data_IF_515487615192
#
_entry.id   IF_515487615192
#
_cell.length_a   1.000
_cell.length_b   1.000
_cell.length_c   1.000
_cell.angle_alpha   90.00
_cell.angle_beta   90.00
_cell.angle_gamma   90.00
#
_symmetry.space_group_name_H-M   'P 1'
#
loop_
_entity.id
_entity.type
_entity.pdbx_description
1 polymer ?
#
# COMPACT_ATOMS: atom_id res chain seq x y z
N UNK A 1 12.25 77.95 -10.63
CA UNK A 1 12.49 77.61 -11.44
C UNK A 1 12.34 75.70 -11.10
N UNK A 2 11.33 75.26 -12.08
CA UNK A 2 11.13 74.29 -12.67
C UNK A 2 12.07 72.77 -12.36
N UNK A 3 12.25 71.82 -12.29
CA UNK A 3 13.10 70.95 -13.31
C UNK A 3 12.55 69.57 -12.70
N UNK A 4 11.34 69.37 -13.81
CA UNK A 4 10.17 68.24 -13.92
C UNK A 4 10.90 66.76 -13.98
N UNK A 5 11.22 66.21 -13.92
CA UNK A 5 11.89 64.68 -14.90
C UNK A 5 10.66 63.83 -14.39
N UNK A 6 9.97 63.54 -15.35
CA UNK A 6 8.74 62.70 -16.26
C UNK A 6 8.91 61.82 -16.67
N UNK A 7 9.18 60.77 -15.60
CA UNK A 7 8.77 59.06 -16.38
C UNK A 7 8.48 58.01 -15.20
N UNK A 8 7.51 57.32 -14.71
CA UNK A 8 7.10 56.09 -14.23
C UNK A 8 7.63 55.87 -13.26
N UNK A 9 6.88 56.51 -12.07
CA UNK A 9 6.29 56.18 -10.59
C UNK A 9 5.08 55.60 -10.63
N UNK A 10 5.17 54.33 -11.18
CA UNK A 10 3.69 54.01 -11.10
C UNK A 10 3.88 52.79 -9.76
N UNK A 11 2.94 53.64 -8.93
CA UNK A 11 3.06 52.70 -7.77
C UNK A 11 2.22 50.97 -8.38
N UNK A 12 3.33 49.84 -8.24
CA UNK A 12 3.06 48.71 -8.22
C UNK A 12 2.35 48.36 -6.98
N UNK A 13 0.98 48.02 -6.74
CA UNK A 13 0.72 47.47 -5.67
C UNK A 13 0.76 45.91 -5.35
N UNK A 14 2.21 45.74 -4.52
CA UNK A 14 1.93 44.35 -3.78
C UNK A 14 0.99 43.77 -3.64
N UNK A 15 0.60 43.22 -4.94
CA UNK A 15 -0.86 41.84 -4.69
C UNK A 15 0.05 40.81 -4.62
N UNK A 16 -0.12 40.23 -3.06
CA UNK A 16 0.57 38.86 -3.10
C UNK A 16 -1.03 38.13 -4.06
N UNK A 17 -0.76 37.16 -4.68
CA UNK A 17 -1.21 36.78 -5.85
C UNK A 17 -1.44 35.38 -4.67
N UNK A 18 -2.44 35.18 -4.02
CA UNK A 18 -2.56 33.81 -3.27
C UNK A 18 -3.50 32.84 -4.34
N UNK A 19 -2.86 32.22 -4.50
CA UNK A 19 -3.59 31.18 -5.69
C UNK A 19 -3.46 29.24 -4.92
N UNK A 20 -4.85 29.01 -5.16
CA UNK A 20 -4.79 27.89 -4.66
C UNK A 20 -4.12 26.45 -5.13
N UNK A 21 -3.26 25.75 -4.90
CA UNK A 21 -2.34 24.37 -5.74
C UNK A 21 -2.64 23.83 -6.52
N UNK A 22 -4.54 23.23 -6.65
CA UNK A 22 -5.50 23.53 -7.51
C UNK A 22 -5.08 24.29 -8.53
N UNK A 23 -5.54 25.54 -8.87
CA UNK A 23 -5.27 26.54 -9.77
C UNK A 23 -4.10 26.36 -10.41
N UNK A 24 -2.80 26.55 -9.42
CA UNK A 24 -1.52 27.04 -9.87
C UNK A 24 -1.39 25.49 -10.62
N UNK A 25 -1.41 24.41 -10.35
CA UNK A 25 -1.20 23.57 -11.23
C UNK A 25 -1.93 23.42 -12.96
N UNK A 26 -2.81 23.75 -12.32
CA UNK A 26 -4.12 23.99 -13.88
C UNK A 26 -3.28 24.96 -14.50
N UNK A 27 -2.90 25.99 -14.00
CA UNK A 27 -2.11 26.86 -15.27
C UNK A 27 -0.77 26.44 -15.75
N UNK A 28 0.22 25.59 -15.48
CA UNK A 28 0.95 24.76 -16.59
C UNK A 28 0.59 24.42 -17.61
N UNK A 29 1.33 24.24 -18.66
CA UNK A 29 1.73 23.75 -19.58
C UNK A 29 2.43 22.91 -19.60
N UNK A 30 1.73 21.55 -19.73
CA UNK A 30 1.95 20.15 -19.71
C UNK A 30 1.65 19.51 -17.78
N UNK A 31 0.42 19.96 -17.23
CA UNK A 31 0.39 19.44 -15.90
C UNK A 31 -0.70 18.58 -15.83
N UNK A 32 -0.87 17.63 -17.19
CA UNK A 32 -1.79 16.14 -17.09
C UNK A 32 -1.20 15.27 -15.60
N UNK A 33 0.03 15.23 -15.60
CA UNK A 33 0.71 14.41 -14.39
C UNK A 33 0.82 14.79 -13.26
N UNK A 34 1.01 16.05 -12.81
CA UNK A 34 0.92 16.72 -11.68
C UNK A 34 -0.80 16.88 -11.21
N UNK A 35 -2.01 17.07 -12.33
CA UNK A 35 -3.06 17.07 -12.06
C UNK A 35 -3.69 15.65 -11.08
N UNK A 36 -3.21 14.64 -12.13
CA UNK A 36 -3.55 13.48 -11.12
C UNK A 36 -2.86 13.02 -10.35
N UNK A 37 -1.72 13.72 -9.78
CA UNK A 37 -1.01 13.68 -8.73
C UNK A 37 -1.85 14.37 -7.60
N UNK A 38 -2.70 15.50 -7.82
CA UNK A 38 -3.24 15.97 -6.96
C UNK A 38 -4.78 15.47 -6.99
N UNK A 39 -4.93 15.20 -7.84
CA UNK A 39 -6.73 14.10 -7.63
C UNK A 39 -6.50 13.07 -6.71
N UNK A 40 -5.43 12.37 -6.33
CA UNK A 40 -5.31 11.07 -5.98
C UNK A 40 -5.27 11.26 -4.73
N UNK A 41 -4.32 12.72 -4.01
CA UNK A 41 -4.50 13.54 -3.09
C UNK A 41 -5.88 13.70 -1.77
N UNK A 42 -6.92 14.24 -3.05
CA UNK A 42 -8.26 14.52 -2.32
C UNK A 42 -8.93 13.56 -2.43
N UNK A 43 -8.68 12.59 -3.54
CA UNK A 43 -9.37 11.27 -3.59
C UNK A 43 -8.54 10.67 -1.89
N UNK A 44 -7.30 10.45 -1.39
CA UNK A 44 -7.42 10.48 -0.34
C UNK A 44 -8.03 11.01 1.16
N UNK A 45 -8.41 12.00 0.71
CA UNK A 45 -9.11 13.04 1.77
C UNK A 45 -10.65 12.42 1.83
N UNK A 46 -10.98 12.39 0.89
CA UNK A 46 -12.39 12.01 0.81
C UNK A 46 -13.05 10.80 1.15
N UNK A 47 -11.67 9.66 0.70
CA UNK A 47 -11.52 8.44 1.47
C UNK A 47 -11.60 7.97 2.77
N UNK A 48 -10.88 9.15 3.47
CA UNK A 48 -10.60 9.18 5.01
C UNK A 48 -12.15 9.68 5.68
N UNK A 49 -12.89 10.54 4.66
CA UNK A 49 -13.65 11.24 5.17
C UNK A 49 -15.14 10.61 4.99
N UNK A 50 -15.28 9.54 4.12
CA UNK A 50 -16.41 8.68 3.48
C UNK A 50 -16.79 7.84 4.65
N UNK A 51 -17.88 7.73 5.45
CA UNK A 51 -17.67 6.60 7.23
C UNK A 51 -18.25 5.19 6.62
N UNK A 52 -17.35 4.85 6.13
CA UNK A 52 -17.10 3.14 5.78
C UNK A 52 -16.44 2.75 6.84
N UNK A 53 -16.61 1.95 7.72
CA UNK A 53 -15.91 1.31 8.38
C UNK A 53 -14.25 0.82 8.23
N UNK A 54 -13.14 0.89 8.12
CA UNK A 54 -11.84 0.95 8.72
C UNK A 54 -11.78 -0.61 8.32
N UNK A 55 -11.25 -1.43 7.21
CA UNK A 55 -11.17 -2.42 6.96
C UNK A 55 -9.79 -2.83 7.92
N UNK A 56 -9.03 -1.94 8.26
CA UNK A 56 -7.61 -2.57 9.48
C UNK A 56 -7.35 -1.50 10.86
N UNK A 57 -7.14 -2.25 11.28
CA UNK A 57 -6.99 -1.75 12.73
C UNK A 57 -5.61 -0.61 12.66
N UNK A 58 -5.86 0.23 13.46
CA UNK A 58 -5.03 1.75 13.43
C UNK A 58 -3.58 1.13 14.02
N UNK A 59 -2.11 1.22 13.84
CA UNK A 59 -0.93 0.88 14.09
C UNK A 59 -0.76 1.80 15.37
N UNK A 60 -0.77 1.32 16.38
CA UNK A 60 0.45 1.76 17.27
C UNK A 60 1.52 2.41 17.45
N UNK A 61 1.62 3.45 18.05
CA UNK A 61 2.72 4.80 17.66
C UNK A 61 3.73 4.31 18.14
N UNK A 62 4.73 4.85 17.13
CA UNK A 62 6.58 4.16 17.66
C UNK A 62 6.78 4.25 19.06
N UNK A 63 6.32 5.45 19.68
CA UNK A 63 6.82 5.28 21.53
C UNK A 63 6.07 4.40 22.31
N UNK A 64 4.78 3.76 21.74
CA UNK A 64 4.18 2.73 22.35
C UNK A 64 4.31 1.25 21.98
N UNK A 65 5.06 1.29 20.81
CA UNK A 65 6.05 0.18 20.35
C UNK A 65 7.24 0.05 20.91
N UNK A 66 8.15 0.74 21.28
CA UNK A 66 9.23 0.88 21.84
C UNK A 66 9.35 0.69 23.46
N UNK A 67 8.20 1.27 24.10
CA UNK A 67 7.91 0.85 25.42
C UNK A 67 7.39 -0.87 25.27
N UNK A 68 6.29 -1.39 24.91
CA UNK A 68 5.83 -2.71 24.33
C UNK A 68 6.75 -3.75 24.22
N UNK A 69 7.81 -3.19 23.79
CA UNK A 69 8.81 -4.25 23.25
C UNK A 69 10.22 -3.95 24.74
N UNK A 70 10.30 -2.86 25.46
CA UNK A 70 11.21 -2.66 27.21
C UNK A 70 9.70 -3.75 27.29
N UNK A 71 8.80 -3.46 27.62
CA UNK A 71 8.57 -4.05 28.73
C UNK A 71 8.00 -5.43 28.28
N UNK A 72 8.58 -6.58 27.27
CA UNK A 72 8.59 -7.33 27.06
C UNK A 72 7.05 -7.70 26.20
N UNK A 73 6.08 -7.21 26.58
CA UNK A 73 4.95 -7.22 26.03
C UNK A 73 4.64 -7.94 24.34
N UNK A 74 5.52 -6.68 24.14
CA UNK A 74 5.67 -6.66 22.36
C UNK A 74 6.69 -6.97 21.87
N UNK A 75 6.67 -8.05 20.79
CA UNK A 75 7.55 -8.66 20.21
C UNK A 75 8.21 -7.99 19.05
N UNK A 76 9.37 -7.71 18.57
CA UNK A 76 9.72 -7.04 17.51
C UNK A 76 10.15 -8.20 16.58
N UNK A 77 9.96 -8.88 15.08
CA UNK A 77 10.60 -9.74 14.14
C UNK A 77 10.11 -9.44 12.83
N UNK A 78 10.61 -10.23 11.66
CA UNK A 78 10.65 -9.99 10.59
C UNK A 78 9.46 -11.22 9.79
N UNK A 79 8.44 -10.39 9.31
CA UNK A 79 7.17 -10.90 8.85
C UNK A 79 7.28 -11.52 7.73
N UNK A 80 7.12 -12.83 7.25
CA UNK A 80 7.59 -13.50 6.06
C UNK A 80 6.34 -14.04 5.42
N UNK A 81 5.50 -13.57 4.30
CA UNK A 81 4.40 -13.84 3.54
C UNK A 81 4.58 -15.70 3.34
N UNK A 82 3.26 -16.07 3.17
CA UNK A 82 3.23 -17.26 2.37
C UNK A 82 2.75 -17.14 1.34
N UNK A 83 3.29 -18.11 0.41
CA UNK A 83 3.46 -18.25 -0.91
C UNK A 83 1.94 -18.77 -1.62
N UNK A 84 1.21 -19.47 -0.42
CA UNK A 84 0.32 -20.27 -1.43
C UNK A 84 -1.11 -19.54 -0.54
N UNK A 85 -1.07 -18.87 0.65
CA UNK A 85 -2.05 -18.72 1.16
C UNK A 85 -1.57 -16.67 1.26
N UNK A 86 -2.78 -16.20 1.35
CA UNK A 86 -2.11 -14.45 1.23
C UNK A 86 -2.63 -13.85 2.51
N UNK A 87 -3.49 -14.86 3.22
CA UNK A 87 -4.53 -14.95 4.69
C UNK A 87 -3.39 -15.23 5.51
N UNK A 88 -2.42 -15.97 5.15
CA UNK A 88 -1.66 -16.25 6.61
C UNK A 88 -0.07 -15.54 6.00
N UNK A 89 0.60 -15.53 7.19
CA UNK A 89 2.22 -15.38 7.50
C UNK A 89 3.01 -15.84 8.82
N UNK A 90 4.14 -15.76 8.49
CA UNK A 90 4.95 -16.10 9.57
C UNK A 90 5.83 -14.78 9.53
N UNK A 91 6.04 -14.70 11.19
CA UNK A 91 7.09 -13.88 11.84
C UNK A 91 8.67 -14.71 12.21
N UNK A 92 9.56 -14.35 12.07
CA UNK A 92 10.47 -14.80 12.58
C UNK A 92 11.28 -13.68 13.78
N UNK A 93 11.27 -14.39 15.36
CA UNK A 93 11.49 -12.99 16.61
C UNK A 93 12.96 -13.73 16.58
N UNK A 94 13.56 -12.81 16.55
CA UNK A 94 15.00 -12.91 17.55
C UNK A 94 15.26 -13.57 18.31
N UNK A 95 15.30 -14.39 18.79
CA UNK A 95 15.74 -15.56 20.32
C UNK A 95 14.56 -16.70 20.24
N UNK A 96 13.40 -17.24 19.11
CA UNK A 96 12.60 -17.90 19.34
C UNK A 96 12.79 -19.09 17.74
N UNK A 97 13.04 -19.85 18.43
CA UNK A 97 13.21 -20.73 17.36
C UNK A 97 12.06 -21.52 16.32
N UNK A 98 11.15 -21.21 16.85
CA UNK A 98 9.84 -21.08 16.26
C UNK A 98 9.09 -20.32 16.01
N UNK A 99 8.86 -20.04 14.72
CA UNK A 99 8.47 -19.00 14.08
C UNK A 99 7.03 -19.07 14.41
N UNK A 100 5.79 -17.28 15.05
CA UNK A 100 4.89 -17.42 15.12
C UNK A 100 4.11 -17.20 13.83
N UNK A 101 2.80 -17.81 13.74
CA UNK A 101 1.70 -17.68 12.87
C UNK A 101 1.21 -16.43 13.00
N UNK A 102 0.63 -15.70 11.69
CA UNK A 102 -0.14 -14.70 12.10
C UNK A 102 -1.36 -15.34 11.02
N UNK A 103 -2.70 -15.13 11.07
CA UNK A 103 -3.35 -15.07 10.21
C UNK A 103 -4.93 -13.83 10.15
N UNK A 104 -5.18 -14.08 9.10
CA UNK A 104 -6.64 -13.07 9.16
C UNK A 104 -6.32 -12.02 8.45
N UNK A 105 -6.77 -11.00 8.09
CA UNK A 105 -6.55 -9.47 7.35
C UNK A 105 -6.20 -8.71 8.36
N UNK A 106 -7.35 -8.26 9.79
CA UNK A 106 -6.86 -7.75 10.82
C UNK A 106 -5.79 -8.34 11.43
N UNK A 107 -5.09 -9.42 11.68
CA UNK A 107 -4.00 -10.10 12.28
C UNK A 107 -2.15 -9.32 11.16
N UNK A 108 -2.65 -9.63 10.01
CA UNK A 108 -1.60 -9.21 9.17
C UNK A 108 -1.07 -7.49 8.94
N UNK A 109 -2.64 -7.01 9.19
CA UNK A 109 -2.54 -5.26 9.20
C UNK A 109 -1.21 -4.51 8.70
N UNK A 110 -1.64 -4.56 7.70
CA UNK A 110 -1.29 -4.13 5.57
C UNK A 110 0.53 -4.33 5.64
N UNK A 111 1.35 -5.52 6.58
CA UNK A 111 2.69 -5.82 6.31
C UNK A 111 2.51 -6.25 5.04
N UNK A 112 3.77 -6.02 4.64
CA UNK A 112 4.50 -6.01 3.50
C UNK A 112 5.65 -7.61 3.69
N UNK A 113 5.37 -8.88 3.03
CA UNK A 113 6.94 -9.49 2.77
C UNK A 113 8.23 -9.28 3.25
N UNK A 114 8.86 -9.67 4.55
CA UNK A 114 10.36 -8.72 4.76
C UNK A 114 10.25 -7.76 5.67
N UNK A 115 9.23 -6.97 5.38
CA UNK A 115 8.81 -5.80 6.94
C UNK A 115 9.21 -6.11 8.15
N UNK A 116 10.24 -5.20 8.97
CA UNK A 116 10.32 -5.24 10.65
C UNK A 116 8.74 -4.68 11.27
N UNK A 117 7.92 -5.66 12.06
CA UNK A 117 6.91 -5.65 12.42
C UNK A 117 7.12 -5.76 13.98
N UNK A 118 5.87 -4.97 15.12
CA UNK A 118 5.76 -5.31 15.97
C UNK A 118 4.68 -6.31 16.08
N UNK A 119 4.27 -7.26 17.08
CA UNK A 119 3.59 -8.58 17.51
C UNK A 119 3.28 -8.54 18.97
N UNK A 120 2.12 -8.74 19.11
CA UNK A 120 1.66 -9.07 20.09
C UNK A 120 0.71 -10.51 20.48
N UNK A 121 1.42 -11.07 21.03
CA UNK A 121 1.15 -12.90 20.95
C UNK A 121 -0.28 -13.03 21.77
N UNK A 122 -1.17 -13.71 20.95
CA UNK A 122 -2.42 -14.28 21.57
C UNK A 122 -2.71 -15.16 22.62
N UNK A 123 -3.65 -15.31 23.29
CA UNK A 123 -3.42 -16.56 24.49
C UNK A 123 -3.72 -17.94 23.47
N UNK A 124 -2.88 -18.68 24.23
CA UNK A 124 -2.87 -20.44 23.90
C UNK A 124 -4.21 -21.46 23.04
N UNK A 125 -5.34 -20.32 24.19
CA UNK A 125 -6.77 -20.17 24.00
C UNK A 125 -6.88 -20.33 21.68
N UNK A 126 -6.01 -19.22 21.70
CA UNK A 126 -6.58 -18.91 20.05
C UNK A 126 -5.38 -19.19 19.29
N UNK A 127 -4.81 -19.87 19.64
CA UNK A 127 -3.28 -20.44 18.87
C UNK A 127 -3.99 -21.53 17.87
N UNK A 128 -3.61 -21.49 16.84
CA UNK A 128 -4.25 -22.13 15.12
C UNK A 128 -3.44 -22.64 15.06
N UNK A 129 -3.74 -23.66 13.64
CA UNK A 129 -2.80 -24.50 12.76
C UNK A 129 -2.57 -23.95 11.63
N UNK A 130 -1.75 -23.96 10.84
CA UNK A 130 -1.60 -23.62 9.15
C UNK A 130 -2.53 -23.96 8.39
N UNK A 131 -3.37 -22.97 7.84
CA UNK A 131 -4.33 -23.70 6.80
C UNK A 131 -3.69 -24.62 5.67
N UNK A 132 -4.33 -25.61 5.71
CA UNK A 132 -3.86 -26.82 4.37
C UNK A 132 -4.57 -26.09 2.75
N UNK A 133 -5.36 -25.40 3.30
CA UNK A 133 -6.38 -24.74 2.00
C UNK A 133 -5.42 -23.94 1.33
N UNK A 134 -5.15 -24.21 0.36
CA UNK A 134 -4.24 -23.17 -0.91
C UNK A 134 -5.45 -22.17 -1.62
N UNK A 135 -5.61 -20.77 -0.24
CA UNK A 135 -6.50 -19.89 -1.27
C UNK A 135 -5.31 -19.20 -2.14
N UNK A 136 -5.83 -19.25 -3.42
CA UNK A 136 -5.29 -18.43 -4.85
C UNK A 136 -6.19 -17.64 -4.48
N UNK A 137 -6.20 -16.42 -4.88
CA UNK A 137 -7.23 -14.99 -5.10
C UNK A 137 -7.49 -14.87 -6.61
N UNK A 138 -7.63 -15.42 -7.08
CA UNK A 138 -8.43 -16.03 -7.93
C UNK A 138 -9.39 -15.49 -8.36
N UNK A 139 -9.82 -14.65 -9.19
CA UNK A 139 -10.87 -14.04 -9.93
C UNK A 139 -12.04 -13.88 -9.05
N UNK A 140 -12.33 -13.20 -7.98
CA UNK A 140 -14.00 -12.50 -7.93
C UNK A 140 -13.90 -11.66 -7.52
N UNK A 141 -14.83 -10.11 -8.15
CA UNK A 141 -14.89 -8.86 -8.12
C UNK A 141 -16.41 -9.21 -7.65
N UNK A 142 -17.15 -10.01 -6.67
CA UNK A 142 -18.24 -10.25 -5.98
C UNK A 142 -17.90 -10.31 -4.73
N UNK A 143 -18.31 -9.40 -3.92
CA UNK A 143 -18.24 -8.37 -2.82
C UNK A 143 -19.14 -9.73 -1.45
N UNK A 144 -18.13 -10.83 -1.34
CA UNK A 144 -18.46 -11.58 0.04
C UNK A 144 -17.80 -11.78 0.79
N UNK A 145 -17.93 -10.36 1.80
CA UNK A 145 -16.64 -10.51 3.04
C UNK A 145 -16.64 -11.58 3.91
N UNK A 146 -17.82 -12.69 4.52
CA UNK A 146 -18.20 -12.81 5.42
C UNK A 146 -17.63 -14.50 4.94
N UNK A 147 -17.77 -14.90 4.14
CA UNK A 147 -17.60 -16.55 3.66
C UNK A 147 -16.07 -16.99 4.21
N UNK A 148 -15.05 -16.32 3.36
CA UNK A 148 -13.77 -16.86 3.60
C UNK A 148 -12.91 -17.17 5.15
N UNK A 149 -13.31 -16.12 5.98
CA UNK A 149 -12.83 -15.72 7.45
C UNK A 149 -13.79 -16.92 8.27
N UNK A 150 -14.89 -17.37 8.04
CA UNK A 150 -15.66 -18.32 8.66
C UNK A 150 -15.29 -20.12 8.13
N UNK A 151 -14.59 -19.70 6.97
CA UNK A 151 -14.52 -21.13 6.46
C UNK A 151 -12.83 -21.57 6.88
N UNK A 152 -12.17 -20.77 7.20
CA UNK A 152 -10.90 -21.05 7.86
C UNK A 152 -10.92 -21.69 9.28
N UNK A 153 -11.48 -21.12 10.11
CA UNK A 153 -11.99 -21.51 11.70
C UNK A 153 -12.27 -23.19 11.41
N UNK A 154 -13.02 -24.00 10.28
CA UNK A 154 -13.88 -24.58 10.45
C UNK A 154 -13.41 -26.18 10.24
N UNK A 155 -11.25 -25.98 10.14
CA UNK A 155 -10.75 -26.99 9.03
C UNK A 155 -9.89 -27.44 9.97
N UNK A 156 -9.99 -26.89 11.43
CA UNK A 156 -8.19 -27.30 12.44
C UNK A 156 -8.92 -28.72 12.68
N UNK A 157 -7.98 -29.73 11.79
CA UNK A 157 -7.62 -30.98 12.14
C UNK A 157 -6.22 -30.73 13.03
N UNK A 158 -6.56 -31.69 13.99
CA UNK A 158 -5.27 -31.80 15.12
C UNK A 158 -3.79 -31.98 14.87
N UNK A 159 -3.63 -30.93 14.12
CA UNK A 159 -2.29 -30.40 13.81
C UNK A 159 -1.91 -29.30 15.47
N UNK A 160 -0.41 -29.62 15.64
CA UNK A 160 0.50 -28.95 16.56
C UNK A 160 -0.05 -27.47 16.37
N UNK A 161 -0.58 -27.41 17.61
CA UNK A 161 -0.98 -25.57 17.82
C UNK A 161 0.10 -25.10 17.78
N UNK A 162 0.26 -23.85 16.64
CA UNK A 162 1.72 -22.68 16.61
C UNK A 162 0.97 -21.68 17.56
N UNK A 163 2.44 -21.11 18.02
CA UNK A 163 1.76 -19.75 18.77
C UNK A 163 1.40 -18.63 17.20
N UNK A 164 -0.15 -18.23 17.68
CA UNK A 164 -0.48 -17.14 17.02
C UNK A 164 -0.34 -15.98 17.62
N UNK A 165 0.11 -15.09 16.88
CA UNK A 165 0.34 -13.38 16.86
C UNK A 165 -0.62 -12.41 16.07
N UNK A 166 -0.67 -11.25 16.71
CA UNK A 166 -1.67 -10.27 15.47
C UNK A 166 -0.34 -9.35 15.25
N UNK A 167 -0.32 -8.97 14.48
CA UNK A 167 0.53 -7.05 13.53
C UNK A 167 -0.20 -6.22 14.09
N UNK A 168 0.76 -5.76 15.09
CA UNK A 168 0.13 -4.36 16.09
C UNK A 168 0.53 -3.04 15.24
N UNK A 169 1.58 -3.34 14.50
CA UNK A 169 2.51 -1.86 14.30
C UNK A 169 3.85 -2.90 12.91
N UNK A 170 3.75 -1.14 12.07
CA UNK A 170 5.27 -1.47 11.40
C UNK A 170 6.24 -0.90 12.03
N UNK A 171 7.08 -1.14 11.92
CA UNK A 171 8.33 -0.40 12.57
C UNK A 171 9.59 0.02 11.79
N UNK A 172 9.68 -1.02 10.65
CA UNK A 172 10.29 -0.67 9.69
C UNK A 172 9.74 -1.47 8.13
N UNK A 173 9.44 -0.34 7.21
CA UNK A 173 8.87 -0.93 5.73
C UNK A 173 10.06 -1.03 4.80
N UNK A 174 9.91 -1.97 4.23
CA UNK A 174 11.01 -2.80 3.32
C UNK A 174 10.96 -2.68 2.20
N UNK A 175 9.94 -1.90 1.58
CA UNK A 175 9.27 -1.59 -0.09
C UNK A 175 10.15 -1.64 -0.94
N UNK A 176 9.95 -2.65 -2.01
CA UNK A 176 11.02 -2.25 -3.30
C UNK A 176 10.30 -1.96 -4.79
N UNK A 177 11.08 -2.31 -5.60
CA UNK A 177 10.25 -1.87 -6.89
C UNK A 177 9.89 -3.39 -7.28
N UNK A 178 8.69 -3.76 -7.52
CA UNK A 178 7.89 -4.80 -7.97
C UNK A 178 7.73 -4.73 -9.54
N UNK A 179 8.22 -5.84 -10.12
CA UNK A 179 7.57 -6.15 -11.69
C UNK A 179 6.08 -7.09 -11.84
N UNK A 180 5.87 -6.51 -12.80
CA UNK A 180 4.30 -7.08 -13.13
C UNK A 180 3.30 -7.07 -13.78
N UNK A 181 2.39 -7.02 -14.31
CA UNK A 181 1.41 -6.95 -15.41
C UNK A 181 0.14 -6.18 -14.81
N UNK A 182 0.05 -5.10 -15.38
CA UNK A 182 -1.83 -4.49 -15.27
C UNK A 182 -2.80 -4.87 -15.37
N UNK A 183 -3.51 -5.57 -14.61
CA UNK A 183 -4.92 -5.97 -15.28
C UNK A 183 -5.91 -4.87 -15.23
N UNK A 184 -6.52 -4.63 -16.70
CA UNK A 184 -7.10 -3.39 -16.43
C UNK A 184 -8.32 -3.86 -16.24
N UNK A 185 -9.08 -2.94 -15.89
CA UNK A 185 -10.67 -2.86 -15.39
C UNK A 185 -11.80 -3.39 -16.39
N UNK A 186 -12.80 -3.97 -16.29
CA UNK A 186 -13.63 -4.32 -17.08
C UNK A 186 -14.47 -3.07 -17.66
N UNK A 187 -14.18 -2.15 -16.99
CA UNK A 187 -15.41 -0.56 -17.64
C UNK A 187 -13.93 0.11 -17.99
N UNK A 188 -14.37 0.42 -19.70
CA UNK A 188 -13.56 0.90 -20.68
C UNK A 188 -13.58 2.88 -19.94
N UNK A 189 -12.21 3.11 -19.81
CA UNK A 189 -12.48 4.65 -19.47
C UNK A 189 -12.44 4.74 -17.47
N UNK A 190 -12.40 3.69 -16.87
CA UNK A 190 -11.84 3.54 -15.44
C UNK A 190 -10.69 3.75 -15.28
N UNK A 191 -10.23 4.88 -14.39
CA UNK A 191 -8.57 5.64 -14.03
C UNK A 191 -7.83 3.93 -12.92
N UNK A 192 -9.21 3.40 -12.59
CA UNK A 192 -8.55 2.41 -11.44
C UNK A 192 -8.24 1.28 -11.97
N UNK A 193 -7.21 0.54 -11.77
CA UNK A 193 -6.71 -0.92 -12.22
C UNK A 193 -5.88 -1.71 -11.23
N UNK A 194 -5.79 -3.11 -11.21
CA UNK A 194 -5.33 -3.60 -10.69
C UNK A 194 -3.65 -3.88 -11.18
N UNK A 195 -2.95 -4.08 -10.10
CA UNK A 195 -1.44 -4.82 -10.70
C UNK A 195 -1.39 -5.77 -10.12
N UNK A 196 -0.70 -6.62 -10.53
CA UNK A 196 -0.43 -8.33 -10.04
C UNK A 196 0.75 -8.16 -10.29
N UNK A 197 1.81 -8.29 -9.26
CA UNK A 197 2.84 -8.36 -9.10
C UNK A 197 3.55 -9.93 -9.50
N UNK A 198 4.58 -10.03 -10.00
CA UNK A 198 5.23 -11.46 -10.46
C UNK A 198 5.66 -12.15 -9.34
N UNK A 199 5.69 -11.70 -8.55
CA UNK A 199 5.80 -12.55 -7.02
C UNK A 199 4.62 -12.46 -5.98
N UNK A 200 4.22 -13.89 -5.83
CA UNK A 200 2.50 -14.16 -5.20
C UNK A 200 2.76 -13.70 -3.63
N UNK A 201 4.12 -13.29 -3.31
CA UNK A 201 4.05 -12.92 -1.86
C UNK A 201 4.08 -11.32 -1.07
N UNK A 202 3.59 -10.92 -2.60
CA UNK A 202 3.83 -9.19 -2.71
C UNK A 202 1.98 -9.08 -3.23
N UNK A 203 1.53 -8.98 -2.31
CA UNK A 203 -0.46 -8.79 -2.42
C UNK A 203 -0.52 -7.78 -3.78
N UNK A 204 -1.78 -7.50 -4.14
CA UNK A 204 -1.96 -7.09 -5.53
C UNK A 204 -1.89 -5.87 -4.71
N UNK A 205 -1.65 -4.71 -6.13
CA UNK A 205 -1.85 -3.24 -5.70
C UNK A 205 -2.73 -2.86 -6.58
N UNK A 206 -3.49 -1.75 -6.21
CA UNK A 206 -4.34 -0.37 -6.32
C UNK A 206 -3.58 0.21 -8.01
N UNK A 207 -3.71 0.39 -8.94
CA UNK A 207 -2.98 1.92 -9.67
C UNK A 207 -4.07 2.42 -10.33
N UNK A 208 -3.82 3.84 -10.18
CA UNK A 208 -4.95 4.83 -10.64
C UNK A 208 -4.09 5.82 -11.92
N UNK A 209 -4.42 5.28 -13.39
CA UNK A 209 -3.88 5.50 -14.91
C UNK A 209 -4.24 5.88 -15.86
N UNK A 210 -4.50 6.68 -16.73
CA UNK A 210 -5.03 7.05 -17.76
C UNK A 210 -4.92 6.25 -18.86
N UNK A 211 -3.63 5.31 -18.70
CA UNK A 211 -2.40 5.18 -19.93
C UNK A 211 -2.81 3.53 -19.82
N UNK A 212 -3.85 2.94 -19.35
CA UNK A 212 -4.08 1.46 -19.18
C UNK A 212 -3.65 0.77 -20.32
N UNK A 213 -4.52 1.22 -21.25
CA UNK A 213 -4.36 0.35 -22.59
C UNK A 213 -3.12 -0.05 -22.99
N UNK A 214 -2.32 1.12 -22.78
CA UNK A 214 -0.74 0.70 -23.02
C UNK A 214 -0.08 0.15 -22.48
N UNK A 215 -0.06 0.23 -20.94
CA UNK A 215 0.52 -0.40 -19.95
C UNK A 215 0.12 -2.10 -19.80
N UNK A 216 -1.41 -2.47 -20.01
CA UNK A 216 -1.80 -3.63 -19.93
C UNK A 216 -1.00 -4.86 -21.04
N UNK A 217 -0.66 -4.45 -21.67
CA UNK A 217 0.06 -5.25 -22.77
C UNK A 217 1.60 -5.11 -22.38
N UNK A 218 2.12 -4.65 -21.34
CA UNK A 218 3.66 -4.47 -20.81
C UNK A 218 3.49 -4.86 -19.62
N UNK A 219 5.33 -5.48 -19.34
CA UNK A 219 5.32 -5.42 -17.78
C UNK A 219 6.35 -4.32 -17.76
N UNK A 220 5.50 -3.77 -15.85
CA UNK A 220 5.81 -2.17 -16.04
C UNK A 220 6.07 -2.78 -14.63
N UNK A 221 7.15 -1.86 -14.05
CA UNK A 221 6.97 -1.51 -12.40
C UNK A 221 6.88 -0.39 -11.73
N UNK A 222 6.52 -1.19 -10.65
CA UNK A 222 5.43 -0.22 -9.51
C UNK A 222 6.07 -0.41 -7.90
N UNK A 223 6.26 1.03 -7.91
CA UNK A 223 6.79 1.23 -6.38
C UNK A 223 5.23 1.67 -5.22
N UNK A 224 5.08 0.81 -4.21
CA UNK A 224 3.84 0.99 -3.51
C UNK A 224 4.47 2.42 -2.27
N UNK A 225 3.32 3.20 -2.51
CA UNK A 225 3.28 4.57 -2.08
C UNK A 225 2.51 4.75 -0.86
N UNK A 226 1.53 4.34 -0.07
CA UNK A 226 0.77 4.13 0.61
C UNK A 226 -0.01 2.76 1.17
N UNK A 227 -0.29 2.73 2.04
CA UNK A 227 -1.38 1.38 2.12
C UNK A 227 -2.47 2.04 3.12
N UNK A 228 -3.22 2.88 2.96
CA UNK A 228 -3.98 3.52 3.96
C UNK A 228 -5.46 2.36 4.86
N UNK A 229 -6.21 2.64 5.57
CA UNK A 229 -6.49 1.73 6.47
C UNK A 229 -7.82 1.16 5.99
N UNK A 230 -8.14 2.46 4.87
CA UNK A 230 -9.72 2.09 4.50
C UNK A 230 -9.56 1.70 3.01
N UNK A 231 -8.13 0.89 2.33
CA UNK A 231 -7.85 0.36 1.49
C UNK A 231 -7.26 -0.89 1.79
N UNK A 232 -7.99 -2.16 1.10
CA UNK A 232 -8.06 -3.63 1.06
C UNK A 232 -6.60 -3.35 0.45
N UNK A 233 -6.42 -2.58 -0.45
CA UNK A 233 -4.91 -3.20 -1.64
C UNK A 233 -4.05 -1.58 -1.32
N UNK A 234 -2.69 -1.90 -1.61
CA UNK A 234 -1.51 -0.70 -1.67
C UNK A 234 -2.08 -0.03 -2.85
N UNK A 235 -1.80 1.10 -2.49
CA UNK A 235 -1.92 2.43 -3.65
C UNK A 235 -0.81 2.52 -3.53
N UNK A 236 -0.62 2.99 -5.51
CA UNK A 236 0.83 3.38 -6.02
C UNK A 236 0.05 4.81 -7.08
N UNK A 237 0.59 5.65 -6.87
CA UNK A 237 0.78 7.07 -7.68
C UNK A 237 1.43 6.96 -9.29
N UNK A 238 2.50 6.19 -9.11
CA UNK A 238 3.76 6.32 -10.27
C UNK A 238 3.81 4.70 -10.60
N UNK A 239 3.71 4.41 -12.17
CA UNK A 239 4.35 3.14 -12.40
C UNK A 239 5.95 3.83 -13.53
N UNK A 240 6.34 2.79 -13.42
CA UNK A 240 7.52 2.89 -14.21
C UNK A 240 7.25 1.74 -15.46
N UNK A 241 7.70 2.15 -16.61
CA UNK A 241 7.71 1.34 -17.89
C UNK A 241 9.29 0.39 -17.95
N UNK A 242 9.12 -0.77 -17.91
CA UNK A 242 10.54 -1.65 -17.94
C UNK A 242 10.77 -1.73 -19.73
N UNK A 243 11.76 -0.85 -20.17
CA UNK A 243 12.57 -0.87 -21.56
C UNK A 243 12.93 -2.11 -21.36
N UNK A 244 12.77 -3.37 -22.33
CA UNK A 244 13.52 -4.81 -21.99
C UNK A 244 14.68 -4.94 -23.51
N UNK A 245 14.24 -4.07 -24.23
CA UNK A 245 15.64 -3.82 -25.08
C UNK A 245 16.59 -2.78 -25.12
N UNK A 246 16.69 -2.20 -23.85
CA UNK A 246 17.89 -1.54 -23.55
C UNK A 246 18.80 -2.73 -22.55
N UNK A 247 19.91 -3.61 -22.99
CA UNK A 247 20.91 -3.84 -22.28
C UNK A 247 21.93 -3.06 -21.93
N UNK A 248 21.79 -1.41 -21.70
CA UNK A 248 22.54 -0.72 -21.88
C UNK A 248 21.90 0.13 -20.45
N UNK A 249 22.63 0.45 -18.94
CA UNK A 249 22.75 1.07 -17.89
C UNK A 249 21.41 2.52 -17.78
N UNK A 250 20.28 2.60 -18.74
CA UNK A 250 19.35 3.69 -18.19
C UNK A 250 18.48 3.19 -17.68
N UNK A 251 18.08 2.75 -16.60
CA UNK A 251 16.74 3.34 -15.81
C UNK A 251 15.96 4.36 -16.72
N UNK A 252 15.39 4.23 -17.76
CA UNK A 252 14.62 5.34 -18.12
C UNK A 252 13.14 5.53 -17.34
N UNK A 253 13.97 6.16 -16.30
CA UNK A 253 13.13 6.80 -15.49
C UNK A 253 12.08 7.85 -16.25
N UNK A 254 10.77 7.02 -16.80
CA UNK A 254 9.53 8.23 -17.07
C UNK A 254 9.57 8.64 -15.69
N UNK A 255 10.24 9.82 -15.23
CA UNK A 255 9.13 11.06 -14.65
C UNK A 255 8.22 11.38 -15.66
N UNK A 256 7.07 11.06 -15.92
CA UNK A 256 6.33 12.69 -16.75
C UNK A 256 6.71 14.01 -15.88
#
# INVERSE_FOLDING_TARGET
MLRTCPHLTIPLPLYCLCVTVVEYVKSLKDSTTIIDKLNLANIQYEADWGGREPFFPPHLTPIQIHEGIKSARLMQGTFLASRDNFLEGQVNIEGQEKFILVQGREGLNRAVNGDSVAIELLPEEEWSAPSELVMMDEEDESGDIAEDETTIKSSVKEVEKQPTGRIVGIIRRKWRQYCGILQAASSKGSSRHIFVPAERKIPKIRIETRQADTLSSQRIIVAIDSWPRNSRYPLVSCCFKKNILARSTKNIFYFP
#
